data_IF_203842767780
#
_entry.id   IF_203842767780
#
_cell.length_a   1.000
_cell.length_b   1.000
_cell.length_c   1.000
_cell.angle_alpha   90.00
_cell.angle_beta   90.00
_cell.angle_gamma   90.00
#
_symmetry.space_group_name_H-M   'P 1'
#
loop_
_entity.id
_entity.type
_entity.pdbx_description
1 polymer ?
#
# COMPACT_ATOMS: atom_id res chain seq x y z
N UNK A 1 5.37 13.24 -8.37
CA UNK A 1 4.63 12.65 -7.26
C UNK A 1 4.51 13.20 -5.98
N UNK A 2 3.27 13.97 -5.74
CA UNK A 2 3.18 14.01 -4.17
C UNK A 2 2.08 13.05 -3.15
N UNK A 3 3.03 12.94 -2.32
CA UNK A 3 1.79 11.65 -1.69
C UNK A 3 1.51 13.03 -0.56
N UNK A 4 0.64 12.62 0.13
CA UNK A 4 0.10 13.58 1.56
C UNK A 4 0.06 13.09 2.23
N UNK A 5 0.74 13.28 3.79
CA UNK A 5 0.50 12.43 5.24
C UNK A 5 -0.33 12.95 5.84
N UNK A 6 -1.44 12.32 6.39
CA UNK A 6 -2.43 12.98 7.58
C UNK A 6 -1.65 12.38 8.49
N UNK A 7 -0.87 12.64 9.51
CA UNK A 7 -0.80 12.13 10.42
C UNK A 7 -1.94 12.29 11.65
N UNK A 8 -2.77 11.11 12.00
CA UNK A 8 -3.11 11.06 13.27
C UNK A 8 -4.48 12.06 13.34
N UNK A 9 -5.13 11.79 14.04
CA UNK A 9 -7.12 12.45 14.27
C UNK A 9 -6.88 14.43 13.96
N UNK A 10 -5.71 14.71 14.19
CA UNK A 10 -5.85 16.20 14.01
C UNK A 10 -4.44 16.97 13.59
N UNK A 11 -3.55 16.11 12.77
CA UNK A 11 -2.63 17.24 12.21
C UNK A 11 -2.66 16.71 10.48
N UNK A 12 -2.72 17.44 9.64
CA UNK A 12 -2.38 17.69 8.39
C UNK A 12 -1.05 17.88 8.05
N UNK A 13 -0.19 17.91 8.18
CA UNK A 13 1.22 18.29 7.71
C UNK A 13 1.57 18.12 6.45
N UNK A 14 1.70 18.62 5.83
CA UNK A 14 1.62 18.66 4.20
C UNK A 14 3.20 18.00 4.04
N UNK A 15 3.82 16.51 4.49
CA UNK A 15 4.87 16.24 3.69
C UNK A 15 4.56 15.91 2.46
N UNK A 16 5.43 16.86 1.70
CA UNK A 16 5.32 15.99 0.28
C UNK A 16 6.95 14.98 0.07
N UNK A 17 6.30 13.59 0.46
CA UNK A 17 7.00 12.37 -0.11
C UNK A 17 7.18 13.01 -1.66
N UNK A 18 8.48 12.98 -2.03
CA UNK A 18 8.89 13.51 -3.37
C UNK A 18 9.69 11.70 -3.55
N UNK A 19 8.83 10.53 -3.91
CA UNK A 19 9.52 9.52 -4.33
C UNK A 19 9.97 9.91 -6.15
N UNK A 20 11.19 9.79 -6.28
CA UNK A 20 11.65 10.50 -7.38
C UNK A 20 11.47 9.09 -8.21
N UNK A 21 11.98 9.45 -9.60
CA UNK A 21 11.42 8.30 -10.87
C UNK A 21 10.80 7.06 -10.26
N UNK A 22 9.88 6.37 -10.45
CA UNK A 22 9.44 4.96 -10.71
C UNK A 22 9.31 4.93 -11.79
N UNK A 23 10.17 4.19 -12.89
CA UNK A 23 10.05 3.95 -14.64
C UNK A 23 9.58 2.95 -14.64
N UNK A 24 7.83 1.97 -14.48
CA UNK A 24 7.74 1.16 -14.40
C UNK A 24 7.29 0.87 -16.07
N UNK A 25 7.67 -0.30 -16.62
CA UNK A 25 7.61 -1.31 -17.93
C UNK A 25 6.41 -2.40 -17.33
N UNK A 26 5.44 -1.72 -17.96
CA UNK A 26 4.45 -3.37 -18.06
C UNK A 26 4.37 -3.57 -19.62
N UNK A 27 4.65 -5.23 -18.57
CA UNK A 27 4.21 -6.72 -19.57
C UNK A 27 3.07 -7.46 -19.07
N UNK A 28 2.09 -7.60 -19.69
CA UNK A 28 0.53 -7.73 -19.55
C UNK A 28 0.78 -9.72 -20.30
N UNK A 29 0.67 -10.53 -19.43
CA UNK A 29 0.13 -11.87 -19.67
C UNK A 29 -0.74 -12.35 -19.97
N UNK A 30 -1.86 -12.27 -20.60
CA UNK A 30 -3.20 -12.46 -20.70
C UNK A 30 -3.28 -13.94 -20.66
N UNK A 31 -3.52 -14.60 -19.63
CA UNK A 31 -3.42 -16.34 -19.80
C UNK A 31 -5.06 -16.46 -19.54
N UNK A 32 -5.99 -16.36 -21.14
CA UNK A 32 -7.54 -16.81 -20.56
C UNK A 32 -7.48 -18.33 -19.65
N UNK A 33 -8.55 -17.70 -18.48
CA UNK A 33 -9.07 -18.75 -17.57
C UNK A 33 -9.90 -18.01 -17.04
N UNK A 34 -11.09 -18.06 -16.01
CA UNK A 34 -11.32 -17.39 -14.56
C UNK A 34 -10.71 -17.08 -13.86
N UNK A 35 -9.01 -17.00 -14.08
CA UNK A 35 -8.21 -16.55 -12.81
C UNK A 35 -7.45 -15.66 -12.74
N UNK A 36 -6.65 -15.08 -11.96
CA UNK A 36 -6.14 -13.86 -12.03
C UNK A 36 -5.31 -13.19 -13.42
N UNK A 37 -5.74 -12.34 -13.63
CA UNK A 37 -4.14 -11.18 -14.73
C UNK A 37 -3.29 -11.20 -13.89
N UNK A 38 -2.20 -12.07 -14.70
CA UNK A 38 -0.78 -11.54 -14.28
C UNK A 38 0.11 -10.84 -14.69
N UNK A 39 0.44 -9.32 -14.35
CA UNK A 39 1.16 -8.51 -14.54
C UNK A 39 2.83 -8.18 -13.99
N UNK A 40 3.75 -8.70 -15.34
CA UNK A 40 4.72 -8.46 -14.92
C UNK A 40 5.23 -7.11 -14.82
N UNK A 41 6.27 -6.28 -14.23
CA UNK A 41 6.44 -4.68 -13.53
C UNK A 41 7.96 -4.89 -13.94
N UNK A 42 8.53 -4.02 -14.44
CA UNK A 42 10.19 -4.05 -14.37
C UNK A 42 10.22 -2.60 -13.34
N UNK A 43 10.31 -2.65 -12.13
CA UNK A 43 10.61 -1.34 -11.44
C UNK A 43 12.53 -0.82 -11.71
N UNK A 44 12.24 0.60 -11.85
CA UNK A 44 13.41 1.80 -11.24
C UNK A 44 12.99 2.12 -10.44
N UNK A 45 13.75 2.03 -9.08
CA UNK A 45 12.89 2.29 -7.52
C UNK A 45 13.88 3.72 -7.53
N UNK A 46 13.97 5.01 -7.41
CA UNK A 46 14.25 5.43 -6.84
C UNK A 46 13.87 6.65 -5.64
N UNK A 47 13.93 6.12 -4.22
CA UNK A 47 13.97 7.00 -3.27
C UNK A 47 14.79 7.83 -2.54
N UNK A 48 14.84 9.03 -2.64
CA UNK A 48 15.87 9.67 -2.76
C UNK A 48 15.68 9.86 -0.65
N UNK A 49 14.83 10.04 0.38
CA UNK A 49 14.48 10.21 1.05
C UNK A 49 15.47 9.03 1.91
N UNK A 50 15.24 8.43 1.57
CA UNK A 50 15.59 6.59 2.30
C UNK A 50 16.68 6.28 1.81
N UNK A 51 17.21 6.92 0.75
CA UNK A 51 18.25 6.65 0.13
C UNK A 51 18.59 5.09 -0.54
N UNK A 52 17.01 4.66 -1.09
CA UNK A 52 16.72 3.42 -1.85
C UNK A 52 17.08 3.58 -3.30
N UNK A 53 17.80 2.77 -4.12
CA UNK A 53 17.89 2.91 -5.09
C UNK A 53 18.06 1.21 -6.21
N UNK A 54 17.27 1.00 -6.33
CA UNK A 54 16.70 -0.51 -6.65
C UNK A 54 16.15 -0.74 -8.46
N UNK A 55 16.82 -1.75 -8.86
CA UNK A 55 16.06 -2.75 -10.46
C UNK A 55 15.41 -3.73 -9.87
N UNK A 56 14.65 -4.14 -10.17
CA UNK A 56 13.84 -5.42 -9.72
C UNK A 56 12.69 -5.65 -10.35
N UNK A 57 12.59 -6.83 -10.66
CA UNK A 57 10.78 -7.40 -11.43
C UNK A 57 10.05 -7.31 -10.72
N UNK A 58 8.90 -6.86 -10.52
CA UNK A 58 7.90 -7.39 -9.32
C UNK A 58 6.47 -8.58 -10.22
N UNK A 59 6.04 -9.42 -9.76
CA UNK A 59 5.21 -10.14 -10.27
C UNK A 59 3.94 -9.91 -9.63
N UNK A 60 2.53 -9.38 -10.38
CA UNK A 60 1.38 -9.01 -9.31
C UNK A 60 0.23 -9.93 -9.90
N UNK A 61 -0.63 -10.41 -9.19
CA UNK A 61 -1.54 -11.49 -9.49
C UNK A 61 -2.93 -10.19 -9.08
N UNK A 62 -3.47 -9.84 -10.25
CA UNK A 62 -5.01 -9.39 -10.18
C UNK A 62 -5.93 -9.68 -9.87
N UNK A 63 -6.90 -10.65 -9.12
CA UNK A 63 -8.13 -10.91 -9.12
C UNK A 63 -9.24 -10.33 -9.57
N UNK A 64 -9.85 -11.08 -10.02
CA UNK A 64 -10.98 -10.94 -11.19
C UNK A 64 -11.93 -9.25 -10.43
N UNK A 65 -12.26 -9.49 -9.28
CA UNK A 65 -12.45 -8.51 -9.08
C UNK A 65 -12.24 -7.36 -7.96
N UNK A 66 -10.73 -7.39 -8.37
CA UNK A 66 -10.04 -6.37 -7.89
C UNK A 66 -9.55 -5.31 -9.01
N UNK A 67 -10.23 -3.96 -8.84
CA UNK A 67 -10.11 -2.91 -9.73
C UNK A 67 -8.47 -2.36 -10.58
N UNK A 68 -8.09 -2.48 -11.50
CA UNK A 68 -6.54 -2.00 -12.13
C UNK A 68 -5.80 -0.91 -10.95
N UNK A 69 -6.81 0.11 -10.80
CA UNK A 69 -6.37 1.55 -9.51
C UNK A 69 -5.43 0.77 -8.08
N UNK A 70 -6.73 -0.72 -7.69
CA UNK A 70 -6.35 -0.80 -6.47
C UNK A 70 -4.88 -2.00 -6.46
N UNK A 71 -4.31 -2.78 -7.65
CA UNK A 71 -3.58 -3.16 -7.89
C UNK A 71 -2.07 -2.32 -8.02
N UNK A 72 -2.61 -1.18 -8.64
CA UNK A 72 -1.59 -0.15 -8.76
C UNK A 72 -1.14 0.65 -7.73
N UNK A 73 -2.08 0.62 -6.68
CA UNK A 73 -1.99 1.31 -5.45
C UNK A 73 -1.13 0.17 -4.33
N UNK A 74 -1.41 -1.28 -4.42
CA UNK A 74 -0.60 -2.23 -3.78
C UNK A 74 0.77 -1.89 -4.29
N UNK A 75 0.99 -1.80 -5.40
CA UNK A 75 2.78 -1.75 -6.07
C UNK A 75 3.27 -0.78 -5.91
N UNK A 76 2.76 0.78 -5.20
CA UNK A 76 3.29 2.05 -5.35
C UNK A 76 3.34 1.59 -3.22
N UNK A 77 1.84 1.06 -2.80
CA UNK A 77 2.55 0.83 -1.59
C UNK A 77 3.71 -0.15 -1.03
N UNK A 78 3.92 -1.27 -1.67
CA UNK A 78 5.21 -1.47 -1.65
C UNK A 78 6.21 -1.25 -2.20
N UNK A 79 6.49 -0.67 -3.19
CA UNK A 79 7.56 0.32 -3.51
C UNK A 79 7.79 1.29 -2.04
N UNK A 80 6.93 1.78 -1.64
CA UNK A 80 7.32 3.23 -0.90
C UNK A 80 7.92 2.33 0.57
N UNK A 81 7.21 1.41 1.11
CA UNK A 81 7.42 0.39 2.21
C UNK A 81 8.83 -0.54 1.47
N UNK A 82 9.14 -0.49 0.56
CA UNK A 82 9.97 -1.17 0.13
C UNK A 82 11.60 -1.50 1.06
N UNK A 83 11.63 -3.19 1.54
CA UNK A 83 13.17 -3.07 2.51
C UNK A 83 13.04 -4.74 2.72
N UNK A 84 13.93 -4.77 3.66
CA UNK A 84 14.13 -6.24 3.90
C UNK A 84 12.54 -6.80 4.45
N UNK A 85 12.12 -8.16 3.94
CA UNK A 85 11.75 -8.60 4.78
C UNK A 85 9.85 -8.02 4.11
N UNK A 86 9.82 -7.14 3.40
CA UNK A 86 8.69 -6.62 2.74
C UNK A 86 8.28 -7.55 1.23
N UNK A 87 6.82 -8.15 1.38
CA UNK A 87 6.23 -8.36 0.57
C UNK A 87 4.73 -8.27 0.14
N UNK A 88 4.49 -8.39 -1.16
CA UNK A 88 2.49 -8.37 -2.07
C UNK A 88 2.72 -9.62 -1.32
N UNK A 89 0.99 -9.21 -1.06
CA UNK A 89 0.18 -10.46 -0.52
C UNK A 89 -0.18 -10.26 -1.43
N UNK A 90 -1.63 -11.80 -1.58
CA UNK A 90 -2.21 -12.03 -2.63
C UNK A 90 -3.54 -11.26 -2.86
N UNK A 91 -3.68 -9.77 -2.14
CA UNK A 91 -4.50 -8.62 -2.34
C UNK A 91 -6.02 -8.99 -1.66
N UNK A 92 -7.40 -9.25 -2.54
CA UNK A 92 -8.08 -9.12 -2.09
C UNK A 92 -8.73 -10.69 -1.98
N UNK A 93 -7.56 -11.33 -2.64
CA UNK A 93 -8.02 -13.03 -2.50
C UNK A 93 -7.43 -13.57 -1.30
N UNK A 94 -6.66 -12.76 -0.58
CA UNK A 94 -5.91 -12.97 1.29
C UNK A 94 -6.75 -12.04 2.07
N UNK A 95 -8.25 -12.96 2.32
CA UNK A 95 -8.89 -12.30 3.62
C UNK A 95 -8.56 -11.56 4.81
N UNK A 96 -7.85 -12.35 5.51
CA UNK A 96 -6.80 -12.06 6.55
C UNK A 96 -5.23 -11.47 6.62
N UNK A 97 -5.23 -11.17 5.63
CA UNK A 97 -3.73 -10.45 5.10
C UNK A 97 -4.07 -9.57 4.54
N UNK A 98 -2.52 -7.79 5.28
CA UNK A 98 -2.82 -6.47 4.38
C UNK A 98 -2.69 -6.61 2.81
N UNK A 99 -2.42 -5.56 2.05
CA UNK A 99 -2.25 -5.58 0.67
C UNK A 99 -0.46 -5.54 0.49
N UNK A 100 0.20 -5.48 1.62
CA UNK A 100 1.80 -5.31 2.02
C UNK A 100 1.77 -5.40 3.10
N UNK A 101 2.70 -6.92 3.40
CA UNK A 101 3.44 -7.54 4.83
C UNK A 101 4.59 -7.41 5.04
N UNK A 102 5.10 -6.89 5.96
CA UNK A 102 6.54 -6.79 6.50
C UNK A 102 6.78 -8.60 7.60
N UNK A 103 7.88 -8.53 7.74
CA UNK A 103 8.06 -10.12 8.19
C UNK A 103 9.37 -10.17 8.75
N UNK A 104 10.32 -9.92 9.98
CA UNK A 104 11.67 -10.16 10.31
C UNK A 104 12.37 -12.19 9.59
N UNK A 105 13.15 -11.80 9.58
CA UNK A 105 13.61 -13.18 9.98
C UNK A 105 13.68 -14.55 10.96
N UNK A 106 12.97 -14.34 11.83
CA UNK A 106 12.27 -15.22 12.44
C UNK A 106 10.35 -15.07 12.12
N UNK A 107 10.10 -14.65 11.49
CA UNK A 107 8.48 -14.51 10.63
C UNK A 107 7.95 -13.92 11.67
N UNK A 108 8.51 -12.55 12.57
CA UNK A 108 6.86 -12.02 13.10
C UNK A 108 6.86 -10.96 12.09
N UNK A 109 5.44 -10.63 12.42
CA UNK A 109 4.85 -9.27 11.39
C UNK A 109 6.02 -7.93 11.86
N UNK A 110 6.51 -7.55 11.31
CA UNK A 110 7.37 -6.36 11.21
C UNK A 110 6.29 -5.17 10.70
N UNK A 111 5.66 -5.12 9.04
CA UNK A 111 4.66 -4.28 9.15
C UNK A 111 3.73 -4.68 8.46
N UNK A 112 2.27 -3.69 8.33
CA UNK A 112 1.31 -4.30 8.19
C UNK A 112 0.65 -3.38 7.42
N UNK A 113 0.81 -3.21 6.02
CA UNK A 113 -0.09 -2.07 5.42
C UNK A 113 -1.17 -2.25 4.32
N UNK A 114 -2.04 -1.86 5.04
CA UNK A 114 -4.06 -1.53 4.33
C UNK A 114 -3.36 -0.53 3.08
N UNK A 115 -4.38 -0.56 1.93
CA UNK A 115 -4.79 0.01 0.98
C UNK A 115 -6.02 0.02 0.45
N UNK A 116 -6.85 1.52 0.08
CA UNK A 116 -7.78 1.93 -0.21
C UNK A 116 -8.65 2.60 1.09
N UNK A 117 -9.73 1.67 1.45
CA UNK A 117 -10.26 1.61 2.02
C UNK A 117 -10.35 0.54 3.52
N UNK A 118 -9.55 0.46 4.21
CA UNK A 118 -9.32 -0.63 4.96
C UNK A 118 -10.62 -0.87 6.21
N UNK A 119 -11.30 -1.55 7.02
CA UNK A 119 -12.60 -1.21 7.91
C UNK A 119 -11.26 -1.26 8.72
N UNK A 120 -12.11 -1.19 9.98
CA UNK A 120 -11.19 -0.38 11.76
C UNK A 120 -11.23 -2.08 12.05
N UNK A 121 -11.51 -3.26 12.11
CA UNK A 121 -11.20 -4.35 12.35
C UNK A 121 -9.91 -4.97 11.75
N UNK A 122 -9.91 -4.60 10.47
CA UNK A 122 -8.60 -5.22 10.16
C UNK A 122 -7.20 -4.07 10.38
N UNK A 123 -7.66 -3.36 10.16
CA UNK A 123 -6.47 -2.76 11.12
C UNK A 123 -6.47 -2.17 12.67
N UNK A 124 -7.22 -2.59 13.50
CA UNK A 124 -7.49 -3.19 14.72
C UNK A 124 -6.33 -4.26 15.01
N UNK A 125 -6.38 -5.16 14.08
CA UNK A 125 -5.45 -6.91 14.22
C UNK A 125 -4.27 -5.97 13.77
N UNK A 126 -3.89 -5.37 12.64
CA UNK A 126 -2.44 -5.05 11.80
C UNK A 126 -2.20 -3.91 13.30
N UNK A 127 -2.57 -3.21 13.49
CA UNK A 127 -1.90 -2.34 14.43
C UNK A 127 -1.59 -3.56 15.91
N UNK A 128 -1.96 -4.10 16.32
CA UNK A 128 -1.83 -5.33 17.29
C UNK A 128 -0.42 -6.71 16.88
N UNK A 129 -0.47 -6.50 15.87
CA UNK A 129 0.52 -8.04 15.40
C UNK A 129 1.51 -7.70 15.16
N UNK A 130 1.36 -6.19 14.41
CA UNK A 130 2.68 -5.45 13.79
C UNK A 130 3.27 -4.79 14.40
N UNK A 131 4.62 -4.11 14.34
CA UNK A 131 5.24 -3.13 15.30
C UNK A 131 5.11 -1.68 14.30
N UNK A 132 4.66 -1.84 12.88
CA UNK A 132 4.38 -0.45 12.04
C UNK A 132 2.60 -1.06 11.54
N UNK A 133 1.63 -0.21 11.59
CA UNK A 133 0.72 -0.29 10.96
C UNK A 133 0.48 1.44 9.78
N UNK A 134 -0.11 1.15 8.70
CA UNK A 134 -0.09 2.26 7.83
C UNK A 134 -1.34 1.71 6.99
N UNK A 135 -1.74 2.86 6.22
CA UNK A 135 -2.84 3.14 5.04
C UNK A 135 -2.83 3.44 3.92
N UNK A 136 -2.42 3.78 2.80
CA UNK A 136 -2.37 4.38 1.65
C UNK A 136 -4.00 4.02 0.94
N UNK A 137 -4.35 5.49 0.38
CA UNK A 137 -5.72 5.37 -0.31
C UNK A 137 -5.49 6.47 -1.41
N UNK A 138 -6.26 6.62 -1.96
CA UNK A 138 -6.78 7.78 -3.01
C UNK A 138 -8.40 7.92 -3.40
N UNK A 139 -8.91 7.54 -2.02
CA UNK A 139 -9.85 7.96 -1.34
C UNK A 139 -9.97 9.12 -1.01
N UNK A 140 -11.22 9.93 -0.62
CA UNK A 140 -11.77 10.47 0.58
C UNK A 140 -10.92 9.90 2.05
N UNK A 141 -10.00 11.05 2.26
CA UNK A 141 -9.62 10.85 3.68
C UNK A 141 -10.19 11.27 4.49
N UNK A 142 -10.55 12.17 4.64
CA UNK A 142 -12.13 12.60 5.94
C UNK A 142 -12.85 11.82 5.67
N UNK A 143 -13.50 11.41 4.81
CA UNK A 143 -14.48 9.71 4.80
C UNK A 143 -13.56 8.70 5.73
N UNK A 144 -13.01 7.83 5.26
CA UNK A 144 -12.16 7.07 5.51
C UNK A 144 -11.92 7.08 7.45
N UNK A 145 -11.09 8.30 7.32
CA UNK A 145 -10.88 8.73 9.14
C UNK A 145 -12.30 8.99 10.10
N UNK A 146 -13.63 9.55 9.75
CA UNK A 146 -14.70 9.18 9.51
C UNK A 146 -15.08 7.78 9.96
N UNK A 147 -15.10 6.94 9.30
CA UNK A 147 -15.56 5.66 9.23
C UNK A 147 -14.32 4.84 10.55
N UNK A 148 -13.39 5.49 10.50
CA UNK A 148 -12.39 4.94 11.54
C UNK A 148 -12.84 5.13 13.01
N UNK A 149 -13.10 6.46 13.03
CA UNK A 149 -13.34 7.16 14.25
C UNK A 149 -14.35 6.21 14.99
N UNK A 150 -15.01 5.83 14.54
CA UNK A 150 -16.24 5.23 14.93
C UNK A 150 -16.29 3.80 15.77
N UNK A 151 -14.61 3.27 15.80
CA UNK A 151 -14.29 1.68 16.18
C UNK A 151 -13.28 2.43 16.98
N UNK A 152 -12.75 1.82 18.43
CA UNK A 152 -11.54 1.81 19.11
C UNK A 152 -10.47 1.12 18.62
N UNK A 153 -9.54 1.46 17.53
CA UNK A 153 -8.64 0.71 17.16
C UNK A 153 -7.27 1.41 17.74
N UNK A 154 -6.56 0.05 17.96
CA UNK A 154 -5.40 0.13 18.76
C UNK A 154 -4.34 1.10 18.26
N UNK A 155 -3.61 1.78 19.04
CA UNK A 155 -2.66 2.60 18.57
C UNK A 155 -2.87 3.38 17.21
N UNK A 156 -4.41 3.87 16.89
CA UNK A 156 -4.93 4.22 15.76
C UNK A 156 -3.68 5.96 15.80
N UNK A 157 -3.51 6.49 16.59
CA UNK A 157 -2.78 7.66 16.60
C UNK A 157 -1.68 7.32 15.72
N UNK A 158 -0.71 6.38 15.89
CA UNK A 158 0.75 5.94 15.18
C UNK A 158 0.35 5.52 13.96
N UNK A 159 -1.26 5.29 13.44
CA UNK A 159 -0.96 5.11 12.01
C UNK A 159 -1.28 6.08 11.02
N UNK A 160 -0.32 6.39 10.34
CA UNK A 160 -0.13 7.18 9.51
C UNK A 160 -1.16 6.66 8.33
N UNK A 161 -1.88 7.89 7.57
CA UNK A 161 -2.44 7.34 6.09
C UNK A 161 -2.07 8.43 5.21
N UNK A 162 -1.44 7.90 4.10
CA UNK A 162 -0.85 8.08 2.91
C UNK A 162 -1.89 8.50 1.62
N UNK A 163 -2.42 9.71 1.21
CA UNK A 163 -3.18 10.19 0.09
C UNK A 163 -2.53 9.99 -0.92
N UNK A 164 -2.54 9.42 -1.88
CA UNK A 164 -2.34 9.90 -3.27
C UNK A 164 -3.29 10.56 -4.09
N UNK A 165 -2.43 11.57 -4.78
CA UNK A 165 -3.19 12.44 -5.47
C UNK A 165 -3.88 12.29 -6.75
N UNK A 166 -5.62 12.44 -6.61
CA UNK A 166 -6.23 11.58 -7.56
C UNK A 166 -6.06 11.74 -9.09
N UNK A 167 -5.69 13.29 -9.10
CA UNK A 167 -5.45 13.83 -10.21
C UNK A 167 -3.66 12.54 -11.14
N UNK A 168 -3.07 11.76 -10.18
CA UNK A 168 -1.70 11.66 -10.47
C UNK A 168 -2.60 9.48 -10.94
N UNK A 169 -3.53 9.01 -10.37
CA UNK A 169 -3.78 7.81 -10.29
C UNK A 169 -5.06 7.79 -11.78
N UNK A 170 -5.29 9.09 -12.20
CA UNK A 170 -5.97 9.18 -13.78
C UNK A 170 -5.58 9.38 -14.27
N UNK A 171 -3.96 9.47 -14.85
CA UNK A 171 -2.97 9.78 -15.89
C UNK A 171 -2.01 8.35 -15.97
N UNK A 172 -2.86 7.37 -14.97
CA UNK A 172 -2.30 6.14 -15.09
C UNK A 172 -3.03 4.82 -15.95
#
# INVERSE_FOLDING_TARGET
FAIRTCDGIHRVLPRAVYVGFCRVRLTILNRMAQTATIYNLDIDLSDIDRGVYEKFSLRIARHPSETLEYMLMRMFAYCLEYGDGIALTEGVSAGDEPAVLGRDLTGRITAWIEVGMPDAARLHRGSKLAGRAAVYTHHDVGRLLSQLSATHIHRIADIPVYEFERAFIDQI
#
